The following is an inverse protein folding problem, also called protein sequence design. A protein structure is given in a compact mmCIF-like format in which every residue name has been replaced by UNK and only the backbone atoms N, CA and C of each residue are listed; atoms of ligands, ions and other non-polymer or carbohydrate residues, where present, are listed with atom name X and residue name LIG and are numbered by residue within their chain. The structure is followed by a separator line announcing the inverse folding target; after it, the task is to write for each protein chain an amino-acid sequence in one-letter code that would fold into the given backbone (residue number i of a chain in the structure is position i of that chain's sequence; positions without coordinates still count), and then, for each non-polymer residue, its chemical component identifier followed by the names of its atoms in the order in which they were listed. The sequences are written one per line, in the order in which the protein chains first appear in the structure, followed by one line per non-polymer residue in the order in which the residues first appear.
data_IF_781876951003
#
_entry.id   IF_781876951003
#
_cell.length_a   1.000
_cell.length_b   1.000
_cell.length_c   1.000
_cell.angle_alpha   90.00
_cell.angle_beta   90.00
_cell.angle_gamma   90.00
#
_symmetry.space_group_name_H-M   'P 1'
#
loop_
_entity.id
_entity.type
_entity.pdbx_description
1 polymer ?
#
# COMPACT_ATOMS: atom_id res chain seq x y z
N UNK A 1 6.38 13.02 -38.29
CA UNK A 1 6.68 11.31 -37.96
C UNK A 1 7.10 11.19 -36.24
N UNK A 2 6.21 10.57 -35.66
CA UNK A 2 6.77 9.68 -34.19
C UNK A 2 8.38 9.36 -34.01
N UNK A 3 9.53 9.90 -33.34
CA UNK A 3 10.62 10.43 -33.19
C UNK A 3 10.68 8.88 -32.74
N UNK A 4 9.64 7.77 -32.16
CA UNK A 4 9.57 6.62 -31.23
C UNK A 4 9.33 5.93 -32.06
N UNK A 5 9.58 4.15 -31.73
CA UNK A 5 8.61 3.14 -31.73
C UNK A 5 8.43 2.42 -30.14
N UNK A 6 6.86 1.62 -30.37
CA UNK A 6 7.20 0.85 -28.96
C UNK A 6 6.95 -0.46 -29.58
N UNK A 7 7.43 -1.50 -28.25
CA UNK A 7 7.91 -2.73 -28.60
C UNK A 7 7.94 -3.24 -27.27
N UNK A 8 7.81 -4.17 -26.97
CA UNK A 8 7.48 -5.54 -26.13
C UNK A 8 9.06 -5.28 -25.51
N UNK A 9 8.91 -5.42 -23.99
CA UNK A 9 10.14 -5.28 -23.14
C UNK A 9 11.04 -6.59 -23.45
N UNK A 10 12.91 -6.33 -23.72
CA UNK A 10 13.85 -7.71 -23.57
C UNK A 10 14.49 -7.04 -22.56
N UNK A 11 15.25 -8.17 -22.52
CA UNK A 11 16.13 -8.52 -21.15
C UNK A 11 17.27 -7.16 -21.19
N UNK A 12 17.61 -6.78 -22.33
CA UNK A 12 18.83 -5.46 -22.51
C UNK A 12 18.07 -4.18 -21.80
N UNK A 13 16.89 -4.56 -22.14
CA UNK A 13 16.11 -2.87 -21.65
C UNK A 13 16.22 -2.39 -19.48
N UNK A 14 16.34 -3.64 -18.80
CA UNK A 14 16.14 -3.55 -17.35
C UNK A 14 17.13 -2.69 -16.77
N UNK A 15 18.98 -2.23 -17.35
CA UNK A 15 19.11 -0.91 -16.73
C UNK A 15 18.40 0.29 -17.08
N UNK A 16 17.88 0.18 -18.06
CA UNK A 16 17.45 1.54 -18.46
C UNK A 16 15.78 1.65 -17.67
N UNK A 17 14.92 0.64 -17.76
CA UNK A 17 13.85 0.23 -17.14
C UNK A 17 14.03 0.90 -15.20
N UNK A 18 14.49 0.25 -14.53
CA UNK A 18 15.64 0.32 -13.45
C UNK A 18 15.73 2.02 -13.39
N UNK A 19 16.53 2.88 -14.37
CA UNK A 19 16.67 4.02 -14.30
C UNK A 19 15.40 4.76 -14.34
N UNK A 20 14.46 4.20 -14.99
CA UNK A 20 13.12 5.03 -15.11
C UNK A 20 12.30 4.95 -14.47
N UNK A 21 12.53 3.86 -13.73
CA UNK A 21 11.43 3.62 -12.56
C UNK A 21 12.04 4.14 -11.48
N UNK A 22 13.05 4.62 -10.96
CA UNK A 22 13.62 5.42 -10.06
C UNK A 22 13.61 6.69 -10.28
N UNK A 23 12.80 7.01 -11.22
CA UNK A 23 12.30 8.41 -11.09
C UNK A 23 10.66 8.63 -10.06
N UNK A 24 10.06 7.84 -10.00
CA UNK A 24 9.01 7.62 -9.79
C UNK A 24 8.69 6.84 -8.15
N UNK A 25 9.59 5.56 -7.91
CA UNK A 25 9.42 4.83 -6.72
C UNK A 25 10.43 5.61 -5.67
N UNK A 26 9.70 5.29 -4.37
CA UNK A 26 10.10 5.71 -3.08
C UNK A 26 11.53 5.04 -2.53
N UNK A 27 11.55 3.97 -3.32
CA UNK A 27 12.83 2.81 -2.81
C UNK A 27 13.61 2.72 -4.36
N UNK A 28 14.79 2.99 -4.37
CA UNK A 28 15.78 2.67 -5.74
C UNK A 28 15.70 1.33 -5.83
N UNK A 29 15.69 0.65 -6.76
CA UNK A 29 15.29 -0.60 -7.60
C UNK A 29 16.87 -0.33 -8.52
N UNK A 30 17.53 -1.86 -8.55
CA UNK A 30 18.32 -2.34 -9.59
C UNK A 30 18.02 -2.95 -10.77
N UNK A 31 18.93 -2.75 -11.35
CA UNK A 31 17.98 -4.22 -12.96
C UNK A 31 18.26 -5.01 -12.61
N UNK A 32 19.36 -5.82 -11.97
CA UNK A 32 19.24 -6.98 -11.48
C UNK A 32 18.06 -7.73 -10.65
N UNK A 33 17.28 -6.68 -9.05
CA UNK A 33 16.25 -6.43 -8.97
C UNK A 33 15.18 -7.23 -9.90
N UNK A 34 15.14 -5.43 -10.84
CA UNK A 34 14.48 -6.33 -11.35
C UNK A 34 14.21 -7.41 -12.16
N UNK A 35 14.99 -7.79 -12.41
CA UNK A 35 15.12 -9.25 -13.37
C UNK A 35 15.25 -10.63 -12.38
N UNK A 36 15.71 -10.21 -11.45
CA UNK A 36 15.22 -11.16 -10.36
C UNK A 36 14.02 -11.25 -10.22
N UNK A 37 12.77 -10.68 -9.83
CA UNK A 37 11.54 -10.38 -9.57
C UNK A 37 10.90 -10.79 -10.57
N UNK A 38 11.25 -11.03 -11.86
CA UNK A 38 10.54 -11.33 -13.20
C UNK A 38 10.58 -12.45 -12.95
N UNK A 39 12.06 -13.46 -13.09
CA UNK A 39 12.53 -14.73 -12.96
C UNK A 39 11.72 -15.19 -12.00
N UNK A 40 11.02 -14.48 -10.91
CA UNK A 40 10.10 -15.51 -9.60
C UNK A 40 9.11 -15.71 -9.84
N UNK A 41 8.07 -14.68 -10.75
CA UNK A 41 7.27 -14.86 -10.95
C UNK A 41 7.17 -15.79 -12.13
N UNK A 42 5.81 -16.62 -12.26
CA UNK A 42 5.55 -17.44 -12.89
C UNK A 42 5.16 -16.96 -14.57
N UNK A 43 4.84 -17.40 -15.46
CA UNK A 43 3.86 -16.88 -16.61
C UNK A 43 2.62 -16.36 -16.50
N UNK A 44 2.08 -15.94 -17.21
CA UNK A 44 0.63 -15.32 -16.77
C UNK A 44 0.15 -15.89 -17.15
N UNK A 45 -1.21 -16.54 -16.23
CA UNK A 45 -2.29 -17.39 -16.87
C UNK A 45 -4.01 -16.40 -15.99
N UNK A 46 -4.36 -15.74 -17.38
CA UNK A 46 -5.44 -14.96 -17.37
C UNK A 46 -6.69 -16.13 -17.94
N UNK A 47 -7.61 -15.90 -16.74
CA UNK A 47 -9.49 -16.80 -16.84
C UNK A 47 -10.63 -15.63 -16.75
N UNK A 48 -11.64 -16.38 -16.85
CA UNK A 48 -12.69 -15.08 -16.35
C UNK A 48 -13.63 -15.80 -15.37
N UNK A 49 -14.39 -15.40 -14.08
CA UNK A 49 -15.05 -15.76 -13.43
C UNK A 49 -16.55 -16.30 -14.50
N UNK A 50 -17.52 -16.68 -12.88
CA UNK A 50 -18.79 -17.02 -13.81
C UNK A 50 -19.44 -15.94 -13.98
N UNK A 51 -19.16 -14.41 -13.42
CA UNK A 51 -20.08 -13.64 -13.78
C UNK A 51 -19.00 -12.37 -15.42
N UNK A 52 -18.37 -13.55 -15.86
CA UNK A 52 -17.23 -12.98 -17.14
C UNK A 52 -16.00 -11.70 -16.83
N UNK A 53 -15.12 -11.64 -15.59
CA UNK A 53 -14.74 -10.97 -15.09
C UNK A 53 -13.21 -11.50 -15.26
N UNK A 54 -12.48 -10.21 -15.44
CA UNK A 54 -11.42 -11.00 -15.61
C UNK A 54 -10.24 -11.52 -14.12
N UNK A 55 -10.06 -12.55 -14.21
CA UNK A 55 -9.55 -13.20 -13.20
C UNK A 55 -7.81 -13.23 -13.57
N UNK A 56 -7.22 -14.04 -12.09
CA UNK A 56 -5.68 -14.70 -13.04
C UNK A 56 -4.57 -13.95 -12.88
N UNK A 57 -3.50 -13.91 -13.39
CA UNK A 57 -2.77 -12.87 -13.31
C UNK A 57 -2.01 -13.10 -14.66
N UNK A 58 -1.25 -11.68 -15.03
CA UNK A 58 -0.46 -11.69 -16.60
C UNK A 58 -0.01 -10.24 -15.79
N UNK A 59 1.33 -9.76 -16.94
CA UNK A 59 2.22 -8.22 -16.76
C UNK A 59 2.83 -8.17 -17.80
N UNK A 60 1.98 -7.95 -19.37
CA UNK A 60 2.70 -7.39 -20.24
C UNK A 60 3.23 -5.93 -19.98
N UNK A 61 4.55 -5.93 -20.75
CA UNK A 61 5.67 -4.72 -20.80
C UNK A 61 5.76 -3.86 -22.42
N UNK A 62 6.03 -2.84 -21.82
CA UNK A 62 6.44 -2.58 -23.54
C UNK A 62 7.38 -0.50 -23.07
N UNK A 63 8.54 -0.67 -24.00
CA UNK A 63 9.24 0.24 -23.75
C UNK A 63 8.69 1.13 -24.89
N UNK A 64 9.01 2.43 -24.76
CA UNK A 64 9.09 3.07 -26.06
C UNK A 64 10.86 3.74 -26.09
N UNK A 65 11.36 3.60 -27.74
CA UNK A 65 12.51 3.34 -28.16
C UNK A 65 13.00 4.79 -28.98
N UNK A 66 13.61 5.55 -28.64
CA UNK A 66 13.44 6.65 -29.57
C UNK A 66 14.54 6.43 -30.82
N UNK A 67 15.15 7.05 -32.07
CA UNK A 67 15.78 7.12 -32.84
C UNK A 67 17.45 6.58 -32.88
N UNK A 68 17.86 7.03 -31.51
CA UNK A 68 19.21 6.29 -31.00
C UNK A 68 19.04 5.33 -30.52
N UNK A 69 17.52 4.30 -30.39
CA UNK A 69 17.73 3.08 -29.88
C UNK A 69 17.66 3.37 -28.46
N UNK A 70 17.73 4.26 -27.46
CA UNK A 70 17.32 4.52 -26.05
C UNK A 70 16.28 4.22 -25.60
N UNK A 71 16.26 3.82 -24.60
CA UNK A 71 14.63 3.21 -24.23
C UNK A 71 14.22 4.70 -23.17
N UNK A 72 13.27 5.28 -24.08
CA UNK A 72 13.07 6.80 -22.92
C UNK A 72 11.88 6.42 -22.46
N UNK A 73 11.09 5.39 -22.06
CA UNK A 73 9.44 4.95 -21.41
C UNK A 73 9.36 3.84 -21.66
N UNK A 74 8.33 3.39 -20.58
CA UNK A 74 8.05 2.07 -20.11
C UNK A 74 6.91 2.26 -19.41
N UNK A 75 6.52 0.73 -19.69
CA UNK A 75 4.78 0.49 -19.13
C UNK A 75 4.65 -0.66 -18.89
N UNK A 76 4.15 -0.84 -17.97
CA UNK A 76 3.68 -2.30 -17.67
C UNK A 76 2.03 -2.36 -17.05
N UNK A 77 1.31 -3.50 -17.54
CA UNK A 77 -0.26 -3.69 -17.25
C UNK A 77 0.16 -4.85 -17.05
N UNK A 78 -0.86 -5.03 -15.08
CA UNK A 78 -0.83 -6.07 -14.39
C UNK A 78 -1.51 -6.72 -13.69
N UNK A 79 -1.72 -7.74 -13.70
CA UNK A 79 -3.01 -8.11 -13.16
C UNK A 79 -2.14 -9.51 -11.91
N UNK A 80 -2.35 -9.36 -10.69
CA UNK A 80 -1.98 -10.05 -9.61
C UNK A 80 -3.44 -11.19 -8.80
N UNK A 81 -3.21 -12.19 -8.69
CA UNK A 81 -4.23 -13.66 -7.74
C UNK A 81 -5.10 -12.29 -7.07
N UNK A 82 -4.57 -11.45 -6.53
CA UNK A 82 -5.07 -10.36 -5.40
C UNK A 82 -6.09 -9.36 -6.13
N UNK A 83 -5.63 -9.10 -7.35
CA UNK A 83 -6.29 -7.74 -7.69
C UNK A 83 -7.82 -8.32 -7.95
N UNK A 84 -8.52 -7.30 -7.53
CA UNK A 84 -9.90 -6.90 -7.87
C UNK A 84 -10.69 -7.59 -9.38
N UNK A 85 -11.61 -8.46 -9.35
CA UNK A 85 -12.16 -9.13 -10.73
C UNK A 85 -12.42 -7.61 -12.08
N UNK A 86 -12.23 -8.14 -12.93
CA UNK A 86 -11.95 -7.24 -14.03
C UNK A 86 -10.99 -6.13 -14.02
N UNK A 87 -10.49 -5.77 -12.99
CA UNK A 87 -8.94 -4.01 -12.91
C UNK A 87 -7.36 -5.19 -13.46
N UNK A 88 -7.31 -3.88 -13.82
CA UNK A 88 -5.92 -4.18 -14.40
C UNK A 88 -5.11 -2.98 -13.58
N UNK A 89 -3.51 -3.05 -13.27
CA UNK A 89 -3.04 -2.23 -12.86
C UNK A 89 -1.95 -1.97 -13.86
N UNK A 90 -1.90 -0.81 -13.71
CA UNK A 90 -0.47 0.08 -14.82
C UNK A 90 0.39 1.03 -14.01
N UNK A 91 1.29 0.85 -14.98
CA UNK A 91 2.81 1.65 -14.20
C UNK A 91 2.67 2.25 -15.57
N UNK A 92 3.17 3.97 -16.08
CA UNK A 92 3.13 4.35 -16.97
C UNK A 92 4.58 5.74 -16.30
N UNK A 93 5.80 5.14 -17.02
CA UNK A 93 6.92 6.38 -17.05
C UNK A 93 7.76 6.57 -18.31
N UNK A 94 8.06 8.16 -18.59
CA UNK A 94 8.58 8.79 -19.50
C UNK A 94 9.68 9.06 -18.96
N UNK A 95 10.91 9.46 -19.37
CA UNK A 95 11.83 10.15 -19.24
C UNK A 95 11.88 11.80 -19.23
N UNK A 96 12.00 12.26 -17.94
CA UNK A 96 11.51 13.82 -17.90
C UNK A 96 11.94 14.91 -19.44
N UNK A 97 13.24 14.41 -19.97
CA UNK A 97 13.46 15.44 -21.23
C UNK A 97 12.47 14.68 -22.30
N UNK A 98 12.06 13.27 -22.60
CA UNK A 98 11.38 13.28 -23.55
C UNK A 98 9.92 13.23 -23.54
N UNK A 99 9.53 14.47 -22.66
CA UNK A 99 7.91 13.97 -22.45
C UNK A 99 7.44 15.43 -23.17
N UNK A 100 5.94 15.64 -23.50
CA UNK A 100 5.78 15.81 -24.67
C UNK A 100 5.33 15.52 -25.89
N UNK A 101 6.62 14.31 -26.28
CA UNK A 101 6.69 14.45 -27.97
C UNK A 101 6.12 13.17 -28.31
N UNK A 102 4.81 12.72 -27.31
CA UNK A 102 3.60 12.05 -27.52
C UNK A 102 4.27 10.04 -27.38
N UNK A 103 5.23 9.88 -27.01
CA UNK A 103 5.79 8.19 -26.31
C UNK A 103 4.73 7.87 -24.97
N UNK A 104 4.15 8.52 -24.02
CA UNK A 104 3.36 8.64 -23.14
C UNK A 104 2.17 7.88 -23.43
N UNK A 105 1.64 8.86 -25.10
CA UNK A 105 0.18 8.79 -25.10
C UNK A 105 0.09 6.88 -26.03
N UNK A 106 1.44 7.05 -26.66
CA UNK A 106 2.15 5.63 -27.76
C UNK A 106 1.72 4.85 -26.53
N UNK A 107 2.59 4.33 -24.98
CA UNK A 107 2.66 3.34 -24.17
C UNK A 107 1.00 3.22 -24.00
N UNK A 108 0.30 4.72 -23.59
CA UNK A 108 -1.08 3.99 -23.00
C UNK A 108 -2.07 3.66 -23.81
N UNK A 109 -1.63 3.89 -25.34
CA UNK A 109 -2.93 3.06 -26.32
C UNK A 109 -2.66 1.61 -26.15
N UNK A 110 -1.07 1.14 -26.26
CA UNK A 110 -0.71 -0.50 -26.01
C UNK A 110 -1.30 -1.44 -24.81
N UNK A 111 -1.32 -0.28 -23.79
CA UNK A 111 -1.59 -0.97 -22.39
C UNK A 111 -3.26 -0.88 -22.72
N UNK A 112 -4.02 0.00 -23.23
CA UNK A 112 -5.36 -0.33 -23.28
C UNK A 112 -5.95 -1.06 -24.64
N UNK A 113 -5.05 -1.15 -25.46
CA UNK A 113 -5.07 -2.31 -26.36
C UNK A 113 -5.53 -3.43 -26.08
N UNK A 114 -4.27 -3.95 -25.23
CA UNK A 114 -4.08 -4.90 -24.37
C UNK A 114 -5.33 -5.11 -23.20
N UNK A 115 -5.69 -4.22 -22.55
CA UNK A 115 -6.45 -3.84 -21.58
C UNK A 115 -7.99 -4.68 -22.33
N UNK A 116 -8.66 -3.81 -23.69
CA UNK A 116 -9.49 -3.86 -24.19
C UNK A 116 -9.67 -6.08 -24.58
N UNK A 117 -8.40 -5.91 -25.43
CA UNK A 117 -8.34 -7.28 -25.90
C UNK A 117 -8.52 -8.85 -24.36
N UNK A 118 -8.16 -8.20 -23.16
CA UNK A 118 -8.36 -9.21 -22.08
C UNK A 118 -9.32 -8.84 -21.77
N UNK A 119 -10.72 -8.04 -22.24
CA UNK A 119 -11.63 -7.69 -21.22
C UNK A 119 -11.90 -7.08 -20.16
N UNK A 120 -10.88 -6.43 -20.02
CA UNK A 120 -10.65 -5.73 -18.79
C UNK A 120 -11.58 -4.89 -18.26
N UNK A 121 -12.51 -4.17 -17.10
CA UNK A 121 -12.95 -3.20 -16.99
C UNK A 121 -12.83 -2.24 -16.64
N UNK A 122 -11.77 -2.38 -15.86
CA UNK A 122 -10.87 -1.04 -15.60
C UNK A 122 -9.58 -0.63 -15.40
N UNK A 123 -8.62 0.23 -16.04
CA UNK A 123 -7.11 0.50 -15.71
C UNK A 123 -7.11 1.38 -13.88
N UNK A 124 -6.25 1.10 -13.26
CA UNK A 124 -6.09 1.83 -12.33
C UNK A 124 -4.52 1.83 -12.05
N UNK A 125 -4.41 2.97 -11.60
CA UNK A 125 -2.72 3.54 -11.36
C UNK A 125 -3.00 4.40 -10.31
N UNK A 126 -1.28 4.50 -9.30
CA UNK A 126 -1.25 5.42 -8.66
C UNK A 126 -0.18 6.10 -9.16
N UNK A 127 -0.34 7.58 -8.51
CA UNK A 127 -0.53 9.21 -8.95
C UNK A 127 0.55 9.66 -7.86
N UNK A 128 1.14 10.68 -7.74
CA UNK A 128 2.22 11.50 -7.37
C UNK A 128 0.84 12.30 -6.81
N UNK A 129 0.63 12.93 -5.35
CA UNK A 129 -0.72 13.63 -5.39
C UNK A 129 -0.10 15.30 -5.82
N UNK A 130 1.24 15.60 -6.18
CA UNK A 130 1.88 16.63 -6.60
C UNK A 130 2.35 16.20 -7.44
N UNK A 131 2.60 15.94 -8.55
CA UNK A 131 2.51 15.81 -10.18
C UNK A 131 1.50 15.87 -11.16
N UNK A 132 1.32 17.29 -10.55
CA UNK A 132 0.46 17.68 -11.66
C UNK A 132 0.35 17.42 -13.14
N UNK A 133 1.36 17.63 -13.72
CA UNK A 133 2.06 16.91 -15.27
C UNK A 133 0.83 15.31 -15.79
N UNK A 134 1.46 14.67 -14.47
CA UNK A 134 1.33 13.63 -14.64
C UNK A 134 -0.49 12.95 -14.71
N UNK A 135 -1.05 14.05 -13.35
CA UNK A 135 -2.45 14.15 -13.24
C UNK A 135 -3.16 14.66 -14.17
N UNK A 136 -2.89 15.36 -14.90
CA UNK A 136 -3.31 16.06 -16.25
C UNK A 136 -3.47 15.16 -17.20
N UNK A 137 -2.29 14.12 -17.61
CA UNK A 137 -1.89 13.34 -18.41
C UNK A 137 -3.07 11.69 -18.39
N UNK A 138 -3.46 11.94 -17.16
CA UNK A 138 -4.43 10.88 -16.59
C UNK A 138 -5.74 11.30 -16.73
N UNK A 139 -5.64 12.47 -16.92
CA UNK A 139 -7.85 13.29 -16.45
C UNK A 139 -7.76 12.79 -18.40
N UNK A 140 -6.99 13.21 -19.25
CA UNK A 140 -7.17 13.75 -20.46
C UNK A 140 -7.31 12.35 -21.12
N UNK A 141 -7.25 11.21 -20.31
CA UNK A 141 -7.34 9.86 -20.96
C UNK A 141 -8.30 9.15 -20.50
N UNK A 142 -9.30 10.03 -19.19
CA UNK A 142 -10.24 9.93 -18.57
C UNK A 142 -9.93 9.31 -17.46
N UNK A 143 -8.87 9.04 -17.17
CA UNK A 143 -8.95 8.32 -15.41
C UNK A 143 -9.41 9.89 -14.70
N UNK A 144 -9.93 9.51 -13.71
CA UNK A 144 -10.53 9.59 -12.05
C UNK A 144 -9.72 9.58 -11.02
N UNK A 145 -9.77 10.20 -9.96
CA UNK A 145 -9.46 10.27 -9.18
C UNK A 145 -10.20 9.35 -8.42
N UNK A 146 -10.78 8.08 -7.56
CA UNK A 146 -11.61 7.44 -6.76
C UNK A 146 -10.74 7.55 -5.15
N UNK A 147 -9.25 7.58 -5.21
CA UNK A 147 -8.62 8.01 -3.54
C UNK A 147 -7.81 8.61 -3.33
N UNK A 148 -7.22 9.25 -1.94
CA UNK A 148 -6.28 9.86 -1.92
C UNK A 148 -5.84 8.71 -0.93
N UNK A 149 -4.32 8.51 -1.20
CA UNK A 149 -3.73 7.31 -0.13
C UNK A 149 -2.49 8.13 0.33
N UNK A 150 -2.02 8.78 1.27
CA UNK A 150 -0.85 9.06 2.24
C UNK A 150 -0.53 8.57 3.21
N UNK A 151 1.15 9.15 3.32
CA UNK A 151 1.94 9.15 4.58
C UNK A 151 1.41 10.30 5.35
N UNK A 152 1.50 9.93 6.95
CA UNK A 152 1.08 10.93 7.48
C UNK A 152 2.38 11.09 8.75
N UNK A 153 3.29 11.78 9.30
CA UNK A 153 4.35 11.80 9.89
C UNK A 153 4.02 12.56 11.56
N UNK A 154 4.14 11.68 12.66
CA UNK A 154 3.84 12.36 14.20
C UNK A 154 5.63 12.39 14.48
N UNK A 155 6.15 13.41 14.97
CA UNK A 155 7.11 13.99 15.16
C UNK A 155 7.20 13.94 17.02
N UNK A 156 7.87 12.63 17.38
CA UNK A 156 7.78 12.23 18.62
C UNK A 156 7.94 12.98 19.55
N UNK A 157 9.13 14.15 19.95
CA UNK A 157 9.72 15.09 20.92
C UNK A 157 8.93 16.13 20.66
N UNK A 158 7.90 16.62 19.61
CA UNK A 158 6.77 17.41 19.26
C UNK A 158 5.65 17.53 20.38
N UNK A 159 5.26 16.04 20.12
CA UNK A 159 3.99 15.59 20.94
C UNK A 159 4.28 15.40 22.62
N UNK A 160 2.54 16.41 22.44
CA UNK A 160 2.93 16.90 24.37
C UNK A 160 1.42 17.09 24.36
N UNK A 161 0.07 15.95 24.12
CA UNK A 161 -0.92 15.44 24.39
C UNK A 161 -1.33 14.29 25.06
N UNK A 162 -0.60 14.53 26.22
CA UNK A 162 0.18 13.55 27.14
C UNK A 162 -1.72 13.35 28.07
N UNK A 163 -2.62 14.41 28.29
CA UNK A 163 -3.83 13.91 28.54
C UNK A 163 -4.40 12.49 28.03
N UNK A 164 -4.15 12.60 26.50
CA UNK A 164 -5.03 11.72 25.76
C UNK A 164 -4.13 9.74 26.57
N UNK A 165 -3.12 9.68 27.06
CA UNK A 165 -2.85 8.58 28.08
C UNK A 165 -3.88 8.16 28.81
N UNK A 166 -4.98 8.89 28.95
CA UNK A 166 -6.05 8.75 29.99
C UNK A 166 -6.63 8.01 29.23
N UNK A 167 -6.80 7.54 27.54
CA UNK A 167 -8.10 6.62 27.03
C UNK A 167 -7.30 5.30 27.66
N UNK A 168 -6.04 5.21 27.59
CA UNK A 168 -5.56 3.32 28.24
C UNK A 168 -6.44 3.07 29.83
N UNK A 169 -5.70 4.30 29.93
CA UNK A 169 -6.89 4.10 31.90
C UNK A 169 -8.52 3.36 32.41
N UNK A 170 -9.15 4.66 31.30
CA UNK A 170 -10.64 4.46 30.85
C UNK A 170 -10.81 2.96 30.48
N UNK A 171 -9.79 2.17 29.12
CA UNK A 171 -10.49 1.15 28.51
C UNK A 171 -10.12 0.07 29.63
N UNK A 172 -8.98 0.45 30.56
CA UNK A 172 -8.68 -0.46 31.33
C UNK A 172 -10.04 -0.89 32.80
N UNK A 173 -10.11 0.47 33.17
CA UNK A 173 -11.60 0.66 34.40
C UNK A 173 -12.63 -0.15 33.05
N UNK A 174 -13.13 -0.13 31.80
CA UNK A 174 -13.68 -0.70 31.17
C UNK A 174 -13.74 -2.28 31.49
N UNK A 175 -12.61 -2.93 31.99
CA UNK A 175 -12.40 -4.18 32.05
C UNK A 175 -11.14 -4.60 30.96
N UNK A 176 -11.19 -4.10 29.88
CA UNK A 176 -10.14 -3.97 28.99
C UNK A 176 -8.65 -4.34 29.46
N UNK A 177 -7.64 -5.56 29.34
CA UNK A 177 -6.31 -5.77 29.59
C UNK A 177 -5.61 -5.20 28.27
N UNK A 178 -4.71 -4.80 28.77
CA UNK A 178 -3.58 -4.42 27.01
C UNK A 178 -2.37 -5.76 27.59
N UNK A 179 -1.77 -6.13 26.67
CA UNK A 179 -0.65 -7.14 26.18
C UNK A 179 -0.03 -6.72 24.90
N UNK A 180 1.04 -7.11 25.16
CA UNK A 180 1.83 -7.43 23.23
C UNK A 180 1.92 -9.25 23.39
N UNK A 181 2.46 -9.40 22.28
CA UNK A 181 2.55 -10.73 21.39
C UNK A 181 3.32 -11.11 22.58
N UNK A 182 4.52 -10.69 23.00
CA UNK A 182 5.69 -11.40 23.23
C UNK A 182 4.82 -12.04 25.20
N UNK A 183 3.91 -11.31 25.34
CA UNK A 183 3.02 -11.93 27.15
C UNK A 183 2.71 -13.14 26.59
N UNK A 184 1.90 -13.26 25.38
CA UNK A 184 1.83 -14.88 24.88
C UNK A 184 1.47 -14.88 23.78
N UNK A 185 3.17 -15.32 23.96
CA UNK A 185 3.69 -16.09 23.07
C UNK A 185 3.36 -17.68 22.22
N UNK A 186 3.48 -17.87 20.89
CA UNK A 186 3.23 -18.85 20.21
C UNK A 186 1.66 -19.26 19.17
N UNK A 187 2.24 -20.22 18.39
CA UNK A 187 1.11 -20.41 17.34
C UNK A 187 -0.47 -20.13 17.13
N UNK A 188 -0.79 -20.64 18.82
CA UNK A 188 -2.20 -20.40 19.16
C UNK A 188 -2.65 -19.36 18.82
N UNK A 189 -1.67 -18.10 20.10
CA UNK A 189 -1.89 -16.91 19.91
C UNK A 189 -1.88 -15.84 18.73
N UNK A 190 -0.98 -16.11 17.91
CA UNK A 190 -1.00 -15.57 16.45
C UNK A 190 -2.27 -16.20 15.58
N UNK A 191 -2.62 -17.13 15.77
CA UNK A 191 -3.62 -17.86 15.36
C UNK A 191 -4.90 -17.04 15.98
N UNK A 192 -5.34 -16.47 16.64
CA UNK A 192 -5.84 -15.13 17.50
C UNK A 192 -6.09 -13.94 16.83
N UNK A 193 -4.59 -13.80 16.57
CA UNK A 193 -4.59 -12.29 16.47
C UNK A 193 -4.85 -11.88 14.23
N UNK A 194 -4.59 -13.33 13.73
CA UNK A 194 -4.76 -13.22 12.25
C UNK A 194 -6.22 -13.86 12.03
N UNK A 195 -7.20 -14.21 13.27
CA UNK A 195 -8.36 -13.89 13.23
C UNK A 195 -8.92 -12.50 13.64
N UNK A 196 -8.65 -12.43 14.25
CA UNK A 196 -8.82 -11.03 14.54
C UNK A 196 -8.50 -9.60 13.66
N UNK A 197 -7.30 -9.66 12.95
CA UNK A 197 -6.81 -9.08 11.48
C UNK A 197 -7.99 -9.59 10.57
N UNK A 198 -8.21 -10.84 9.74
CA UNK A 198 -9.36 -11.01 8.74
C UNK A 198 -10.95 -10.09 9.09
N UNK A 199 -10.63 -10.39 10.59
CA UNK A 199 -12.43 -9.69 10.56
C UNK A 199 -12.27 -7.91 10.26
N UNK A 200 -11.38 -7.53 10.79
CA UNK A 200 -10.75 -6.26 10.85
C UNK A 200 -10.41 -5.51 9.80
N UNK A 201 -9.65 -6.45 8.81
CA UNK A 201 -9.47 -6.06 7.37
C UNK A 201 -10.87 -5.24 6.86
N UNK A 202 -11.93 -6.45 6.93
CA UNK A 202 -13.12 -6.40 6.05
C UNK A 202 -13.43 -4.34 6.22
N UNK A 203 -13.46 -4.19 6.96
CA UNK A 203 -13.55 -2.32 7.38
C UNK A 203 -12.24 -1.31 6.94
N UNK A 204 -11.23 -2.34 5.91
CA UNK A 204 -10.45 -0.88 5.16
C UNK A 204 -11.41 -0.60 4.26
N UNK A 205 -11.52 0.82 3.94
CA UNK A 205 -12.15 0.85 2.69
C UNK A 205 -11.66 0.38 1.32
N UNK A 206 -12.48 -0.08 0.20
CA UNK A 206 -11.35 -0.64 -0.60
C UNK A 206 -10.79 -2.23 -0.22
N UNK A 207 -10.77 -2.86 0.93
CA UNK A 207 -10.59 -3.91 1.24
C UNK A 207 -11.34 -5.14 0.17
N UNK A 208 -10.94 -6.27 -0.46
CA UNK A 208 -11.84 -7.08 -0.97
C UNK A 208 -11.66 -8.34 -0.16
N UNK A 209 -12.44 -9.44 -0.38
CA UNK A 209 -12.35 -10.59 0.63
C UNK A 209 -11.55 -11.51 1.00
N UNK A 210 -10.58 -11.72 0.13
CA UNK A 210 -9.56 -12.56 -0.09
C UNK A 210 -8.53 -11.85 1.08
N UNK A 211 -8.77 -12.30 2.25
CA UNK A 211 -7.55 -12.20 3.21
C UNK A 211 -7.01 -13.08 3.30
N UNK A 212 -5.53 -13.80 3.62
CA UNK A 212 -4.17 -14.52 3.10
C UNK A 212 -4.80 -15.84 4.51
N UNK A 213 -4.08 -16.36 4.09
CA UNK A 213 -4.38 -18.12 5.20
C UNK A 213 -2.87 -17.42 6.16
N UNK A 214 -3.14 -18.24 7.03
CA UNK A 214 -2.42 -17.97 8.20
C UNK A 214 -0.98 -17.77 7.88
N UNK A 215 -0.05 -18.77 7.42
CA UNK A 215 1.80 -18.65 7.08
C UNK A 215 1.57 -17.79 6.29
N UNK A 216 1.20 -16.91 5.15
CA UNK A 216 1.12 -16.02 4.38
C UNK A 216 0.97 -14.70 5.37
N UNK A 217 -0.18 -14.68 5.76
CA UNK A 217 -0.35 -13.32 6.52
C UNK A 217 1.00 -13.29 7.72
N UNK A 218 1.20 -14.34 8.03
CA UNK A 218 2.47 -14.67 9.45
C UNK A 218 3.69 -13.88 8.81
N UNK A 219 3.93 -14.17 7.41
CA UNK A 219 5.49 -13.79 6.76
C UNK A 219 5.08 -11.99 6.09
N UNK A 220 4.03 -12.18 6.40
CA UNK A 220 3.70 -10.17 5.63
C UNK A 220 3.56 -9.25 7.29
N UNK A 221 3.06 -9.92 8.27
CA UNK A 221 2.65 -8.86 9.58
C UNK A 221 3.59 -9.29 10.92
N UNK A 222 4.00 -10.65 10.90
CA UNK A 222 4.84 -10.90 12.16
C UNK A 222 6.34 -10.87 11.60
N UNK A 223 6.57 -11.76 10.73
CA UNK A 223 8.10 -12.62 10.36
C UNK A 223 9.26 -11.51 9.07
N UNK A 224 8.15 -10.07 8.79
CA UNK A 224 8.94 -9.02 8.40
C UNK A 224 10.16 -8.11 9.33
N UNK A 225 11.53 -8.01 9.02
CA UNK A 225 12.01 -7.40 9.63
C UNK A 225 11.66 -6.10 10.06
N UNK A 226 11.99 -5.72 11.25
CA UNK A 226 11.56 -4.32 12.85
C UNK A 226 10.58 -5.15 12.89
N UNK A 227 9.65 -6.01 12.63
CA UNK A 227 8.43 -6.12 13.25
C UNK A 227 9.04 -7.05 14.55
N UNK A 228 8.68 -7.13 15.76
CA UNK A 228 9.23 -7.59 17.02
C UNK A 228 7.41 -8.04 17.65
N UNK A 229 7.40 -8.96 18.95
CA UNK A 229 6.17 -9.27 19.35
C UNK A 229 5.92 -8.44 20.67
N UNK A 230 6.86 -7.76 20.86
CA UNK A 230 6.67 -6.68 21.75
C UNK A 230 6.33 -4.92 21.24
N UNK A 231 6.24 -5.15 19.87
CA UNK A 231 5.59 -4.30 19.26
C UNK A 231 4.13 -4.38 18.24
N UNK A 232 3.65 -5.76 19.03
CA UNK A 232 1.84 -5.59 18.70
C UNK A 232 1.38 -5.41 19.61
N UNK A 233 0.57 -4.40 20.11
CA UNK A 233 -0.34 -4.53 21.25
C UNK A 233 -1.39 -5.02 20.85
N UNK A 234 -2.35 -5.61 21.99
CA UNK A 234 -3.81 -6.23 22.14
C UNK A 234 -4.39 -5.84 22.94
N UNK A 235 -5.47 -5.90 22.86
CA UNK A 235 -6.34 -5.09 23.54
C UNK A 235 -6.98 -6.58 23.71
N UNK A 236 -7.52 -7.13 24.83
CA UNK A 236 -8.18 -8.45 25.16
C UNK A 236 -9.49 -7.86 26.22
N UNK A 237 -10.36 -8.52 25.96
CA UNK A 237 -11.55 -8.63 26.91
C UNK A 237 -12.15 -10.19 27.38
N UNK A 238 -11.06 -10.52 28.59
CA UNK A 238 -11.32 -11.90 28.94
C UNK A 238 -10.26 -12.18 28.23
N UNK A 239 -10.49 -13.59 27.82
CA UNK A 239 -9.81 -14.52 26.94
C UNK A 239 -9.58 -13.99 24.86
N UNK A 240 -10.61 -12.99 24.76
CA UNK A 240 -10.70 -12.53 23.37
C UNK A 240 -9.99 -11.40 23.36
N UNK A 241 -9.42 -11.40 21.86
CA UNK A 241 -8.69 -10.42 21.25
C UNK A 241 -9.69 -9.82 20.73
N UNK A 242 -9.33 -8.51 21.14
CA UNK A 242 -11.06 -7.17 20.82
C UNK A 242 -9.74 -6.17 20.16
N UNK A 243 -8.95 -6.25 20.12
CA UNK A 243 -8.31 -4.76 19.08
C UNK A 243 -6.54 -5.28 19.37
N UNK A 244 -5.81 -4.83 18.20
CA UNK A 244 -4.81 -4.92 17.89
C UNK A 244 -3.92 -3.22 17.49
N UNK A 245 -3.05 -3.08 17.84
CA UNK A 245 -1.82 -2.51 16.89
C UNK A 245 -0.60 -2.51 16.35
N UNK A 246 -0.08 -2.40 15.69
CA UNK A 246 1.53 -2.90 14.90
C UNK A 246 2.30 -2.03 14.66
N UNK A 247 3.51 -2.10 15.30
CA UNK A 247 4.26 -1.33 14.79
C UNK A 247 5.77 -2.12 13.95
N UNK A 248 6.50 -1.65 13.33
CA UNK A 248 7.66 -1.90 12.77
C UNK A 248 9.06 -0.94 12.80
N UNK A 249 9.69 -1.01 13.28
CA UNK A 249 10.87 -0.80 13.46
C UNK A 249 12.07 -0.55 12.22
N UNK A 250 11.68 0.77 11.91
CA UNK A 250 13.21 0.92 10.24
C UNK A 250 14.15 1.64 11.43
N UNK A 251 15.22 0.64 11.29
CA UNK A 251 16.79 1.06 11.78
C UNK A 251 17.35 2.03 11.09
N UNK A 252 17.32 1.91 9.86
CA UNK A 252 18.04 3.14 8.58
C UNK A 252 17.31 4.28 9.19
N UNK A 253 16.20 4.82 8.96
CA UNK A 253 15.85 5.71 8.98
C UNK A 253 15.56 6.60 10.40
N UNK A 254 15.53 5.37 11.75
CA UNK A 254 15.70 5.98 13.57
C UNK A 254 13.72 6.70 13.66
N UNK A 255 13.08 5.65 12.81
CA UNK A 255 11.18 5.74 11.99
C UNK A 255 10.74 4.58 12.68
N UNK A 256 9.86 4.54 13.76
CA UNK A 256 8.71 3.53 13.71
C UNK A 256 7.61 3.56 12.68
N UNK A 257 7.14 2.36 12.08
CA UNK A 257 5.91 2.49 10.86
C UNK A 257 4.93 1.95 11.88
N UNK A 258 3.95 2.86 11.72
CA UNK A 258 2.28 2.27 12.64
C UNK A 258 1.84 1.55 11.30
N UNK A 259 1.89 0.20 11.40
CA UNK A 259 1.21 -1.01 10.33
C UNK A 259 0.09 -0.98 10.11
N UNK A 260 -0.57 -1.33 11.21
CA UNK A 260 -2.16 -1.68 11.14
C UNK A 260 -2.47 -1.16 12.74
N UNK A 261 -3.70 -0.98 12.84
CA UNK A 261 -4.76 -0.50 13.94
C UNK A 261 -6.52 -1.86 13.26
N UNK A 262 -6.59 -2.22 14.15
CA UNK A 262 -7.52 -2.82 14.44
C UNK A 262 -8.47 -3.10 15.70
N UNK A 263 -10.26 -3.15 15.67
CA UNK A 263 -10.90 -3.09 16.43
C UNK A 263 -12.16 -4.19 15.54
N UNK A 264 -12.74 -5.15 16.99
CA UNK A 264 -13.90 -5.04 16.44
C UNK A 264 -15.03 -4.29 16.59
N UNK A 265 -16.06 -4.48 15.46
CA UNK A 265 -16.81 -3.62 16.16
C UNK A 265 -17.53 -3.29 16.85
N UNK A 266 -18.10 -4.12 17.74
CA UNK A 266 -18.56 -4.21 18.83
C UNK A 266 -18.21 -3.21 20.22
N UNK A 267 -16.61 -3.27 19.53
CA UNK A 267 -15.87 -2.11 20.64
C UNK A 267 -15.37 -0.73 20.52
N UNK A 268 -16.19 -0.75 19.36
CA UNK A 268 -16.17 0.77 18.72
C UNK A 268 -16.38 1.89 19.06
N UNK A 269 -16.05 2.89 19.05
CA UNK A 269 -16.61 4.18 19.91
C UNK A 269 -16.57 4.36 20.99
N UNK A 270 -16.28 3.66 22.12
CA UNK A 270 -15.07 3.49 23.27
C UNK A 270 -13.73 3.92 23.56
N UNK A 271 -13.24 4.57 22.53
CA UNK A 271 -11.93 5.25 22.21
C UNK A 271 -10.52 4.53 22.33
N UNK A 272 -10.83 2.75 22.29
CA UNK A 272 -10.01 1.75 22.19
C UNK A 272 -8.91 1.79 21.24
N UNK A 273 -9.35 2.40 20.56
CA UNK A 273 -8.45 2.67 18.95
C UNK A 273 -7.68 3.89 19.46
N UNK A 274 -8.22 5.32 20.21
CA UNK A 274 -7.02 5.99 20.65
C UNK A 274 -6.28 5.19 21.58
N UNK A 275 -6.52 4.14 22.21
CA UNK A 275 -5.71 3.83 23.58
C UNK A 275 -4.66 2.78 22.97
N UNK A 276 -4.72 2.29 22.08
CA UNK A 276 -3.81 1.21 21.12
C UNK A 276 -2.76 2.49 20.73
N UNK A 277 -3.56 3.36 19.81
CA UNK A 277 -2.31 4.48 19.37
C UNK A 277 -1.39 5.25 20.16
N UNK A 278 -2.14 5.20 21.33
CA UNK A 278 -1.24 5.66 22.67
C UNK A 278 -0.38 4.78 22.91
N UNK A 279 -0.36 3.59 23.41
CA UNK A 279 0.25 2.70 23.73
C UNK A 279 1.08 2.75 22.36
N UNK A 280 1.18 2.45 21.48
CA UNK A 280 2.08 2.50 20.02
C UNK A 280 2.81 3.68 20.35
N UNK A 281 2.77 5.44 20.54
CA UNK A 281 3.21 5.65 20.91
C UNK A 281 4.14 6.04 22.11
N UNK A 282 4.19 5.48 23.39
CA UNK A 282 4.61 5.25 24.35
C UNK A 282 5.86 4.32 23.68
N UNK A 283 5.65 3.10 23.20
CA UNK A 283 6.64 2.09 22.29
C UNK A 283 7.63 2.54 21.54
N UNK A 284 7.34 3.11 21.02
CA UNK A 284 7.70 4.68 19.78
C UNK A 284 9.29 5.49 20.40
N UNK A 285 8.04 6.18 21.56
CA UNK A 285 9.15 7.19 22.75
C UNK A 285 10.20 6.29 23.36
N UNK A 286 10.06 4.83 23.98
CA UNK A 286 10.59 4.17 24.36
C UNK A 286 11.79 3.31 23.61
N UNK A 287 11.73 3.40 22.35
CA UNK A 287 12.43 2.75 21.24
C UNK A 287 13.48 3.72 20.69
N UNK A 288 13.73 4.95 21.13
CA UNK A 288 14.82 5.83 20.92
C UNK A 288 14.49 6.21 19.28
N UNK A 289 13.48 6.04 19.14
CA UNK A 289 13.07 6.57 16.93
C UNK A 289 12.35 8.41 17.63
N UNK A 290 12.41 9.16 16.23
CA UNK A 290 12.36 10.20 16.52
C UNK A 290 10.67 10.32 15.55
N UNK A 291 10.55 10.12 14.92
CA UNK A 291 9.35 9.95 14.16
C UNK A 291 8.28 8.57 14.54
N UNK A 292 6.82 8.56 14.81
CA UNK A 292 6.21 7.64 13.91
C UNK A 292 5.49 8.32 12.84
N UNK A 293 5.74 7.07 11.60
CA UNK A 293 4.93 7.21 10.22
C UNK A 293 3.68 6.48 10.17
N UNK A 294 2.59 6.79 9.49
CA UNK A 294 1.44 5.67 9.26
C UNK A 294 1.03 6.62 8.02
N UNK A 295 0.59 5.36 7.28
CA UNK A 295 -0.32 5.18 6.03
C UNK A 295 -1.93 5.44 6.52
N UNK A 296 -2.62 6.53 5.37
CA UNK A 296 -3.98 6.87 5.77
C UNK A 296 -4.60 6.84 4.29
N UNK A 297 -6.05 6.48 4.81
CA UNK A 297 -6.90 6.46 3.34
C UNK A 297 -7.77 7.39 3.33
N UNK A 298 -8.26 8.58 2.37
CA UNK A 298 -9.23 9.41 2.48
C UNK A 298 -10.80 9.33 2.97
N UNK A 299 -11.01 7.50 2.37
CA UNK A 299 -12.27 6.95 2.90
C UNK A 299 -12.28 6.81 4.29
N UNK A 300 -11.06 6.72 5.04
CA UNK A 300 -11.24 6.29 6.26
C UNK A 300 -11.17 7.25 7.67
N UNK A 301 -11.95 7.75 7.45
CA UNK A 301 -12.48 9.17 8.20
C UNK A 301 -12.55 8.74 9.75
N UNK A 302 -13.02 7.71 10.04
CA UNK A 302 -12.33 7.46 11.55
C UNK A 302 -10.81 6.84 12.41
N UNK A 303 -10.75 6.70 11.12
CA UNK A 303 -8.79 6.95 11.32
C UNK A 303 -7.93 7.82 11.27
N UNK A 304 -8.67 8.99 10.23
CA UNK A 304 -8.09 10.13 9.87
C UNK A 304 -8.74 11.36 11.45
N UNK A 305 -10.10 11.05 12.12
CA UNK A 305 -9.84 11.65 12.91
C UNK A 305 -8.69 11.64 14.39
N UNK A 306 -8.69 10.02 14.09
CA UNK A 306 -7.73 9.52 15.40
C UNK A 306 -6.07 10.25 15.32
N UNK A 307 -5.69 10.30 13.92
CA UNK A 307 -4.21 10.34 13.45
C UNK A 307 -3.95 11.80 13.21
N UNK A 308 -5.19 12.24 12.43
CA UNK A 308 -4.82 13.93 11.92
C UNK A 308 -5.60 14.74 13.58
N UNK A 309 -6.76 14.73 13.71
CA UNK A 309 -7.15 15.61 14.86
C UNK A 309 -6.78 15.31 15.74
N UNK A 310 -6.58 13.79 16.42
CA UNK A 310 -6.37 14.06 17.78
C UNK A 310 -4.68 13.82 18.03
N UNK A 311 -4.13 13.07 17.60
CA UNK A 311 -2.40 12.99 17.60
C UNK A 311 -1.98 13.65 16.98
N UNK A 312 -2.22 15.00 16.01
CA UNK A 312 -1.28 15.59 14.85
C UNK A 312 -0.32 15.26 14.45
N UNK A 313 -0.75 13.84 13.61
CA UNK A 313 -0.11 13.40 12.39
C UNK A 313 0.06 14.24 11.22
N UNK A 314 0.65 14.59 10.74
CA UNK A 314 1.02 15.81 9.60
C UNK A 314 1.17 15.31 8.32
N UNK A 315 0.12 15.51 7.09
CA UNK A 315 0.18 14.71 6.03
C UNK A 315 1.74 15.02 5.60
N UNK A 316 2.45 13.97 4.54
CA UNK A 316 2.72 13.79 3.58
C UNK A 316 2.50 13.91 2.37
N UNK A 317 3.16 13.85 1.58
CA UNK A 317 2.96 14.23 -0.03
C UNK A 317 2.57 12.33 -0.04
N UNK A 318 1.40 12.31 -0.88
CA UNK A 318 0.60 10.72 -1.02
C UNK A 318 0.61 10.81 -2.56
N UNK A 319 -0.24 9.13 -2.71
CA UNK A 319 -0.65 8.83 -4.16
C UNK A 319 -1.98 9.48 -4.36
N UNK A 320 -2.81 9.40 -5.42
CA UNK A 320 -3.83 9.44 -5.62
C UNK A 320 -4.11 8.02 -6.15
N UNK A 321 -5.23 7.33 -5.79
CA UNK A 321 -5.58 5.76 -6.76
C UNK A 321 -6.49 6.42 -8.07
N UNK A 322 -5.82 6.33 -9.27
CA UNK A 322 -6.69 6.50 -10.50
C UNK A 322 -7.08 5.79 -11.17
N UNK A 323 -8.64 6.07 -11.60
CA UNK A 323 -9.54 4.64 -11.84
C UNK A 323 -9.78 5.21 -13.77
N UNK A 324 -9.51 4.50 -14.54
CA UNK A 324 -10.55 4.67 -16.05
C UNK A 324 -11.04 3.43 -16.31
N UNK A 325 -12.62 3.35 -16.07
CA UNK A 325 -13.42 2.49 -16.65
C UNK A 325 -13.20 2.44 -18.45
N UNK A 326 -13.21 1.61 -18.73
CA UNK A 326 -12.69 0.53 -20.61
C UNK A 326 -14.47 0.39 -20.85
N UNK A 327 -15.31 0.23 -20.61
CA UNK A 327 -16.43 -0.26 -21.04
C UNK A 327 -17.44 0.69 -20.39
#
# INVERSE_FOLDING_TARGET
MSNYTIRPLRNEDYPAVASLLNLILSEPITAKQLQDEENSIPPGQLHYNDDGQLMGWDRPKWVAENEQREVIGYAIAWRAPWTEPGHLNLTLVVHPDERGRGAGRALSNEVRLWAQKVKASRLVCFMKDNDEISLEFAQRRGYQQERHIFESVLNLSAFTNEELFQSIRAAEQSGIRFITLADEPGEENERKLHELYRVTHLDIPGFNEDFPWFEEWRKWNIDIPGVRPEYIHIAKDGESYVGVVTLQQNEQTQAMYHQYTGILSEYRRQRLGLALKMLAIRTARTSNVTYLRTHNDSMNVPMLRINRDLLGFEAAPGNFKMVCKLF
#
